data_IF_088150679209
#
_entry.id   IF_088150679209
#
_cell.length_a   1.000
_cell.length_b   1.000
_cell.length_c   1.000
_cell.angle_alpha   90.00
_cell.angle_beta   90.00
_cell.angle_gamma   90.00
#
_symmetry.space_group_name_H-M   'P 1'
#
loop_
_entity.id
_entity.type
_entity.pdbx_description
1 polymer ?
#
# COMPACT_ATOMS: atom_id res chain seq x y z
N UNK A 1 13.12 -8.87 0.24
CA UNK A 1 12.32 -7.86 0.39
C UNK A 1 10.90 -7.73 0.46
N UNK A 2 10.69 -8.45 -0.24
CA UNK A 2 9.03 -8.33 -0.59
C UNK A 2 8.12 -8.82 0.75
N UNK A 3 8.30 -9.40 1.46
CA UNK A 3 6.78 -10.21 2.21
C UNK A 3 6.70 -9.06 3.24
N UNK A 4 7.58 -8.37 3.82
CA UNK A 4 7.04 -7.35 5.02
C UNK A 4 6.18 -6.00 4.31
N UNK A 5 6.17 -5.96 3.40
CA UNK A 5 5.37 -4.76 2.37
C UNK A 5 3.87 -5.77 2.49
N UNK A 6 3.63 -6.56 1.47
CA UNK A 6 2.48 -7.66 1.10
C UNK A 6 1.72 -7.51 2.60
N UNK A 7 2.13 -8.20 3.42
CA UNK A 7 1.24 -8.44 5.01
C UNK A 7 0.29 -7.11 5.20
N UNK A 8 1.68 -6.15 5.26
CA UNK A 8 0.80 -4.84 6.16
C UNK A 8 0.08 -4.26 5.04
N UNK A 9 0.55 -4.42 3.74
CA UNK A 9 -1.14 -3.54 2.79
C UNK A 9 -1.70 -4.32 2.69
N UNK A 10 -1.92 -5.36 2.55
CA UNK A 10 -3.46 -6.79 2.42
C UNK A 10 -4.13 -6.69 3.99
N UNK A 11 -3.24 -6.70 4.74
CA UNK A 11 -4.02 -6.72 6.00
C UNK A 11 -4.56 -5.41 6.94
N UNK A 12 -3.62 -4.26 7.00
CA UNK A 12 -3.55 -3.08 7.20
C UNK A 12 -4.48 -1.79 6.40
N UNK A 13 -3.70 -2.12 5.12
CA UNK A 13 -4.15 -0.60 4.44
C UNK A 13 -5.37 -1.01 3.82
N UNK A 14 -5.72 -2.24 3.20
CA UNK A 14 -6.67 -2.29 2.34
C UNK A 14 -8.02 -1.54 3.14
N UNK A 15 -8.21 -1.51 4.67
CA UNK A 15 -9.82 -1.45 5.23
C UNK A 15 -9.25 0.28 5.73
N UNK A 16 -8.54 0.94 5.42
CA UNK A 16 -8.46 2.46 6.02
C UNK A 16 -8.71 3.31 4.82
N UNK A 17 -8.75 4.92 5.00
CA UNK A 17 -8.52 5.50 4.12
C UNK A 17 -7.06 5.89 3.13
N UNK A 18 -7.29 6.14 2.26
CA UNK A 18 -5.93 6.33 1.30
C UNK A 18 -5.09 7.41 2.28
N UNK A 19 -5.88 8.04 2.83
CA UNK A 19 -4.66 9.22 3.68
C UNK A 19 -4.07 8.84 4.67
N UNK A 20 -4.69 7.71 4.92
CA UNK A 20 -4.41 7.23 5.98
C UNK A 20 -3.28 6.25 6.23
N UNK A 21 -3.15 5.73 5.06
CA UNK A 21 -2.16 4.82 4.28
C UNK A 21 -1.22 5.50 4.04
N UNK A 22 -0.83 6.53 3.11
CA UNK A 22 -0.10 7.63 2.85
C UNK A 22 1.03 7.42 4.28
N UNK A 23 0.34 7.98 5.27
CA UNK A 23 0.69 8.51 6.52
C UNK A 23 1.10 7.26 6.90
N UNK A 24 0.69 6.33 7.35
CA UNK A 24 1.22 5.53 7.62
C UNK A 24 2.48 4.66 7.22
N UNK A 25 2.14 4.74 5.73
CA UNK A 25 3.67 4.52 4.98
C UNK A 25 4.65 5.70 4.94
N UNK A 26 4.73 6.42 4.79
CA UNK A 26 5.60 7.22 5.39
C UNK A 26 6.12 7.38 6.29
N UNK A 27 5.83 7.34 7.90
CA UNK A 27 5.96 6.96 9.27
C UNK A 27 6.76 5.45 9.36
N UNK A 28 5.73 4.41 8.71
CA UNK A 28 6.44 3.59 8.59
C UNK A 28 8.05 3.18 7.93
N UNK A 29 8.02 3.56 6.62
CA UNK A 29 9.16 3.45 5.87
C UNK A 29 10.30 4.57 6.02
N UNK A 30 9.99 5.69 6.81
CA UNK A 30 10.85 7.09 6.81
C UNK A 30 11.27 7.25 5.09
N UNK A 31 9.39 7.87 4.88
CA UNK A 31 9.94 8.28 3.63
C UNK A 31 8.77 9.31 3.39
N UNK A 32 9.39 10.68 2.72
CA UNK A 32 8.33 11.34 2.27
C UNK A 32 6.66 10.85 1.60
N UNK A 33 5.85 11.85 2.19
CA UNK A 33 4.38 11.77 1.61
C UNK A 33 3.91 11.68 -0.04
N UNK A 34 5.56 11.94 -0.64
CA UNK A 34 5.42 12.11 -2.00
C UNK A 34 5.35 10.40 -2.68
N UNK A 35 7.15 9.97 -1.84
CA UNK A 35 7.18 8.27 -2.06
C UNK A 35 6.34 7.49 -1.48
N UNK A 36 6.13 7.73 -0.53
CA UNK A 36 4.64 6.81 0.44
C UNK A 36 3.14 6.98 -0.96
N UNK A 37 3.25 7.89 -1.17
CA UNK A 37 1.97 7.98 -2.65
C UNK A 37 1.82 7.01 -3.40
N UNK A 38 3.83 7.64 -3.86
CA UNK A 38 4.24 6.72 -5.19
C UNK A 38 3.65 5.01 -4.96
N UNK A 39 4.17 4.49 -4.02
CA UNK A 39 4.20 2.97 -3.33
C UNK A 39 3.10 2.69 -3.16
N UNK A 40 1.72 3.55 -2.52
CA UNK A 40 0.35 3.08 -2.11
C UNK A 40 -0.26 3.06 -3.37
N UNK A 41 0.07 3.80 -4.51
CA UNK A 41 -0.98 3.33 -5.91
C UNK A 41 -0.42 2.52 -6.90
N UNK A 42 0.91 2.38 -6.53
CA UNK A 42 1.67 1.35 -7.00
C UNK A 42 1.40 -0.21 -6.98
N UNK A 43 1.21 -0.06 -5.31
CA UNK A 43 0.50 -1.38 -4.79
C UNK A 43 -1.23 -1.32 -4.92
N UNK A 44 -1.71 -0.49 -5.01
CA UNK A 44 -3.24 -0.78 -5.17
C UNK A 44 -3.40 -1.10 -6.51
N UNK A 45 -2.53 -0.08 -7.51
CA UNK A 45 -2.78 -0.98 -9.30
C UNK A 45 -2.67 -2.59 -9.19
N UNK A 46 -1.87 -2.83 -8.60
CA UNK A 46 -1.40 -4.58 -8.45
C UNK A 46 -1.96 -5.44 -7.54
N UNK A 47 -2.77 -4.73 -6.47
CA UNK A 47 -3.72 -5.51 -5.57
C UNK A 47 -5.25 -5.24 -6.75
N UNK A 48 -5.75 -4.61 -7.07
CA UNK A 48 -6.73 -4.20 -8.28
C UNK A 48 -6.37 -5.25 -9.58
N UNK A 49 -5.20 -5.36 -10.12
CA UNK A 49 -5.13 -6.40 -11.05
C UNK A 49 -4.80 -7.64 -10.81
N UNK A 50 -4.62 -8.04 -9.34
CA UNK A 50 -4.16 -9.41 -8.98
C UNK A 50 -5.62 -10.15 -8.56
N UNK A 51 -6.68 -8.84 -7.91
CA UNK A 51 -7.98 -9.34 -7.98
C UNK A 51 -9.33 -9.56 -9.03
N UNK A 52 -8.53 -9.09 -9.99
CA UNK A 52 -9.68 -8.80 -11.64
C UNK A 52 -9.31 -10.36 -12.42
N UNK A 53 -8.00 -11.04 -11.65
CA UNK A 53 -7.38 -12.16 -12.60
C UNK A 53 -8.32 -13.29 -11.59
N UNK A 54 -8.40 -13.23 -10.81
CA UNK A 54 -9.25 -14.08 -9.69
C UNK A 54 -10.60 -13.95 -9.86
N UNK A 55 -11.29 -13.49 -10.68
CA UNK A 55 -12.70 -12.87 -10.49
C UNK A 55 -13.31 -13.82 -12.18
#
# INVERSE_FOLDING_TARGET
MENKFKDFFDEEIITISKSDAIKRLARRFKVDNLEAQKIYNEWRRNWCDATKRES
#
